data_IF_873534278146
#
_entry.id   IF_873534278146
#
_cell.length_a   1.000
_cell.length_b   1.000
_cell.length_c   1.000
_cell.angle_alpha   90.00
_cell.angle_beta   90.00
_cell.angle_gamma   90.00
#
_symmetry.space_group_name_H-M   'P 1'
#
loop_
_entity.id
_entity.type
_entity.pdbx_description
1 polymer ?
#
# COMPACT_ATOMS: atom_id res chain seq x y z
N UNK A 1 -16.26 -32.91 -38.12
CA UNK A 1 -16.40 -31.97 -36.67
C UNK A 1 -16.96 -31.10 -36.50
N UNK A 2 -18.33 -30.77 -36.38
CA UNK A 2 -18.65 -29.47 -36.39
C UNK A 2 -20.38 -29.43 -35.30
N UNK A 3 -20.65 -30.89 -34.88
CA UNK A 3 -21.65 -31.27 -33.90
C UNK A 3 -21.68 -31.17 -32.63
N UNK A 4 -20.44 -30.79 -31.76
CA UNK A 4 -19.88 -31.22 -30.62
C UNK A 4 -19.74 -29.82 -30.12
N UNK A 5 -19.74 -28.82 -30.38
CA UNK A 5 -20.04 -26.87 -29.79
C UNK A 5 -21.42 -26.60 -29.54
N UNK A 6 -22.24 -26.96 -30.25
CA UNK A 6 -23.73 -26.28 -29.92
C UNK A 6 -24.06 -27.28 -28.85
N UNK A 7 -23.81 -28.31 -27.94
CA UNK A 7 -24.04 -28.87 -27.21
C UNK A 7 -23.81 -28.13 -25.88
N UNK A 8 -22.30 -27.78 -26.34
CA UNK A 8 -21.90 -27.09 -24.79
C UNK A 8 -22.19 -25.59 -24.07
N UNK A 9 -22.88 -24.88 -25.22
CA UNK A 9 -23.75 -23.67 -25.27
C UNK A 9 -24.51 -23.34 -25.04
N UNK A 10 -25.20 -24.22 -24.89
CA UNK A 10 -26.96 -24.28 -24.60
C UNK A 10 -27.02 -25.05 -23.13
N UNK A 11 -25.94 -25.28 -22.41
CA UNK A 11 -25.75 -25.84 -21.10
C UNK A 11 -25.34 -24.57 -20.11
N UNK A 12 -24.25 -23.94 -20.75
CA UNK A 12 -23.88 -22.75 -20.27
C UNK A 12 -25.28 -21.58 -19.93
N UNK A 13 -25.67 -21.88 -21.02
CA UNK A 13 -26.80 -20.42 -20.42
C UNK A 13 -28.24 -21.23 -19.54
N UNK A 14 -28.22 -22.43 -19.21
CA UNK A 14 -29.32 -22.84 -18.36
C UNK A 14 -28.87 -22.33 -16.93
N UNK A 15 -27.86 -22.40 -16.63
CA UNK A 15 -27.24 -21.72 -15.05
C UNK A 15 -27.72 -20.42 -14.61
N UNK A 16 -28.22 -19.70 -15.64
CA UNK A 16 -28.08 -18.45 -15.12
C UNK A 16 -29.55 -17.87 -15.34
N UNK A 17 -30.39 -18.00 -15.67
CA UNK A 17 -31.79 -18.12 -15.93
C UNK A 17 -32.72 -18.86 -14.92
N UNK A 18 -33.11 -19.07 -13.57
CA UNK A 18 -34.20 -19.41 -12.97
C UNK A 18 -34.02 -18.92 -11.94
N UNK A 19 -34.44 -17.84 -11.61
CA UNK A 19 -34.85 -17.76 -9.86
C UNK A 19 -36.33 -18.56 -9.69
N UNK A 20 -36.89 -18.99 -8.34
CA UNK A 20 -38.24 -18.70 -7.34
C UNK A 20 -39.15 -19.54 -8.08
N UNK A 21 -39.58 -19.87 -7.25
CA UNK A 21 -41.15 -20.81 -6.65
C UNK A 21 -41.35 -22.02 -7.16
N UNK A 22 -41.50 -23.13 -5.92
CA UNK A 22 -42.87 -23.32 -5.42
C UNK A 22 -43.07 -23.97 -3.87
N UNK A 23 -43.97 -23.16 -3.49
CA UNK A 23 -44.93 -23.90 -2.22
C UNK A 23 -45.83 -24.35 -2.37
N UNK A 24 -46.06 -25.67 -1.33
CA UNK A 24 -47.14 -25.88 -0.94
C UNK A 24 -47.25 -27.43 -1.91
N UNK A 25 -48.22 -28.32 -0.75
CA UNK A 25 -49.62 -29.11 -0.79
C UNK A 25 -48.85 -30.76 -0.14
N UNK A 26 -49.08 -30.54 1.40
CA UNK A 26 -50.61 -31.38 1.56
C UNK A 26 -51.61 -30.73 3.33
N UNK A 27 -52.86 -31.01 2.87
CA UNK A 27 -53.60 -31.09 3.52
C UNK A 27 -54.24 -31.98 4.34
N UNK A 28 -55.33 -32.16 5.11
CA UNK A 28 -56.38 -31.55 6.26
C UNK A 28 -56.45 -32.36 7.44
N UNK A 29 -57.17 -32.33 8.45
CA UNK A 29 -58.64 -32.79 9.32
C UNK A 29 -59.18 -31.79 9.80
N UNK A 30 -60.71 -31.57 9.85
CA UNK A 30 -61.60 -31.24 10.39
C UNK A 30 -62.38 -31.68 12.23
N UNK A 31 -62.88 -31.00 12.59
CA UNK A 31 -63.84 -30.25 13.01
C UNK A 31 -64.59 -29.63 14.33
N UNK A 32 -64.65 -28.33 14.76
CA UNK A 32 -65.88 -27.81 15.38
C UNK A 32 -65.70 -27.93 16.82
N UNK A 33 -65.76 -27.11 17.67
CA UNK A 33 -66.82 -26.68 18.60
C UNK A 33 -66.11 -25.84 19.74
N UNK A 34 -65.99 -24.71 20.43
CA UNK A 34 -67.66 -24.32 20.40
C UNK A 34 -66.71 -22.51 21.52
N UNK A 35 -67.79 -21.18 21.19
CA UNK A 35 -67.52 -20.32 22.07
C UNK A 35 -68.24 -20.25 23.07
N UNK A 36 -67.14 -19.50 24.19
CA UNK A 36 -67.36 -19.12 25.20
C UNK A 36 -66.43 -17.75 25.80
N UNK A 37 -67.22 -16.75 26.33
CA UNK A 37 -66.00 -15.73 26.34
C UNK A 37 -64.66 -15.55 27.53
N UNK A 38 -63.67 -15.43 27.78
CA UNK A 38 -62.88 -14.83 29.03
C UNK A 38 -61.95 -13.95 28.61
N UNK A 39 -61.90 -12.86 28.50
CA UNK A 39 -60.68 -11.70 28.49
C UNK A 39 -59.37 -12.42 28.23
N UNK A 40 -58.74 -12.24 26.99
CA UNK A 40 -57.36 -12.52 26.61
C UNK A 40 -56.79 -11.04 27.04
N UNK A 41 -56.04 -11.26 27.98
CA UNK A 41 -54.66 -10.49 27.95
C UNK A 41 -54.25 -10.33 26.09
N UNK A 42 -53.75 -9.78 26.11
CA UNK A 42 -52.87 -9.03 24.74
C UNK A 42 -51.78 -9.30 24.97
N UNK A 43 -51.07 -9.79 24.80
CA UNK A 43 -49.33 -9.89 24.62
C UNK A 43 -49.02 -9.34 23.38
N UNK A 44 -48.40 -8.23 24.73
CA UNK A 44 -47.22 -7.23 24.26
C UNK A 44 -46.23 -7.75 23.57
N UNK A 45 -46.16 -7.84 22.23
CA UNK A 45 -44.93 -7.93 21.15
C UNK A 45 -44.33 -6.94 21.29
N UNK A 46 -43.19 -6.85 22.17
CA UNK A 46 -42.67 -6.02 21.91
C UNK A 46 -41.84 -5.50 20.46
N UNK A 47 -42.10 -4.86 19.70
CA UNK A 47 -41.67 -4.27 18.56
C UNK A 47 -40.75 -3.75 19.04
N UNK A 48 -39.40 -4.64 19.25
CA UNK A 48 -37.75 -4.22 18.95
C UNK A 48 -37.78 -3.13 18.04
N UNK A 49 -37.79 -1.83 18.74
CA UNK A 49 -37.31 -0.40 17.72
C UNK A 49 -35.90 -0.64 17.40
N UNK A 50 -35.51 -1.59 16.62
CA UNK A 50 -34.10 -1.53 15.45
C UNK A 50 -34.20 -0.16 14.76
N UNK A 51 -34.44 0.89 15.09
CA UNK A 51 -33.18 1.50 14.70
C UNK A 51 -31.79 2.01 15.04
N UNK A 52 -30.99 0.81 14.09
CA UNK A 52 -29.99 1.38 14.21
C UNK A 52 -29.91 1.68 13.12
N UNK A 53 -29.85 3.02 13.09
CA UNK A 53 -29.61 3.71 11.28
C UNK A 53 -27.88 2.84 10.98
N UNK A 54 -28.32 2.97 9.47
CA UNK A 54 -26.88 1.86 8.74
C UNK A 54 -25.57 2.42 9.21
N UNK A 55 -25.07 2.24 10.07
CA UNK A 55 -23.45 2.85 9.94
C UNK A 55 -22.46 3.10 8.96
N UNK A 56 -22.64 4.84 8.56
CA UNK A 56 -22.14 4.98 7.47
C UNK A 56 -21.01 4.81 7.55
N UNK A 57 -20.34 3.67 6.61
CA UNK A 57 -19.11 3.14 6.61
C UNK A 57 -18.45 4.77 6.02
N UNK A 58 -17.54 4.90 7.17
CA UNK A 58 -16.40 6.61 6.56
C UNK A 58 -16.25 6.37 5.63
N UNK A 59 -16.46 7.19 4.73
CA UNK A 59 -15.65 7.30 3.20
C UNK A 59 -14.34 7.74 3.69
N UNK A 60 -13.73 6.56 3.59
CA UNK A 60 -12.24 6.61 3.92
C UNK A 60 -11.98 7.18 2.62
N UNK A 61 -11.74 8.58 2.69
CA UNK A 61 -10.84 9.49 1.16
C UNK A 61 -9.65 8.78 0.93
N UNK A 62 -9.14 8.68 -0.12
CA UNK A 62 -7.79 8.10 -0.45
C UNK A 62 -7.12 8.73 0.00
N UNK A 63 -5.63 8.30 0.40
CA UNK A 63 -4.41 9.07 0.82
C UNK A 63 -3.33 9.26 -0.27
N UNK A 64 -3.21 11.00 -0.39
CA UNK A 64 -2.46 10.90 -1.67
C UNK A 64 -0.66 10.63 -1.31
N UNK A 65 0.25 10.19 -2.50
CA UNK A 65 1.23 9.84 -2.36
C UNK A 65 1.98 10.95 -3.44
N UNK A 66 3.41 11.86 -3.24
CA UNK A 66 3.80 11.92 -4.19
C UNK A 66 5.03 11.61 -3.99
N UNK A 67 5.45 10.57 -5.22
CA UNK A 67 6.76 9.24 -5.32
C UNK A 67 8.04 10.00 -6.30
N UNK A 68 9.21 10.10 -6.07
CA UNK A 68 9.82 10.69 -6.51
C UNK A 68 11.57 9.69 -6.20
N UNK A 69 12.50 9.63 -7.06
CA UNK A 69 13.68 9.00 -7.12
C UNK A 69 14.94 9.96 -7.14
N UNK A 70 15.61 10.19 -6.17
CA UNK A 70 16.78 11.37 -6.10
C UNK A 70 17.66 10.87 -7.40
N UNK A 71 17.94 9.31 -6.53
CA UNK A 71 19.02 8.57 -7.44
C UNK A 71 18.51 7.58 -8.18
N UNK A 72 17.84 7.85 -9.27
CA UNK A 72 16.66 7.02 -10.11
C UNK A 72 17.39 5.62 -10.94
N UNK A 73 18.97 5.88 -11.09
CA UNK A 73 19.99 5.27 -11.44
C UNK A 73 20.24 4.12 -10.92
N UNK A 74 19.81 3.96 -9.32
CA UNK A 74 20.41 2.97 -8.52
C UNK A 74 20.10 1.87 -9.08
N UNK A 75 20.14 0.24 -9.36
CA UNK A 75 19.72 -0.91 -9.82
C UNK A 75 20.23 -1.87 -9.27
N UNK A 76 19.24 -3.13 -8.84
CA UNK A 76 19.91 -4.14 -7.73
C UNK A 76 20.37 -5.31 -9.35
N UNK A 77 21.77 -5.53 -8.52
CA UNK A 77 22.51 -6.21 -9.24
C UNK A 77 21.81 -7.75 -9.73
N UNK A 78 21.06 -8.63 -8.68
CA UNK A 78 20.33 -9.56 -9.66
C UNK A 78 19.45 -9.47 -10.78
N UNK A 79 18.74 -8.49 -10.55
CA UNK A 79 17.77 -8.25 -11.42
C UNK A 79 18.71 -7.79 -12.75
N UNK A 80 19.86 -6.99 -12.55
CA UNK A 80 20.65 -7.04 -14.27
C UNK A 80 21.18 -8.12 -14.35
N UNK A 81 21.40 -8.94 -13.77
CA UNK A 81 22.22 -10.38 -13.96
C UNK A 81 21.29 -11.45 -14.68
N UNK A 82 20.13 -11.53 -14.65
CA UNK A 82 18.80 -11.92 -15.45
C UNK A 82 19.07 -11.60 -16.86
N UNK A 83 19.17 -10.06 -16.89
CA UNK A 83 19.43 -9.37 -18.18
C UNK A 83 20.58 -9.64 -19.16
N UNK A 84 21.50 -10.09 -18.21
CA UNK A 84 23.00 -10.42 -18.64
C UNK A 84 23.75 -9.36 -18.11
N UNK A 85 23.51 -8.52 -17.29
CA UNK A 85 24.47 -7.82 -16.70
C UNK A 85 25.15 -7.84 -15.15
N UNK A 86 25.64 -8.62 -15.07
CA UNK A 86 26.07 -9.43 -13.93
C UNK A 86 26.96 -8.89 -12.68
N UNK A 87 27.29 -7.25 -13.15
CA UNK A 87 27.99 -6.75 -11.92
C UNK A 87 27.43 -5.38 -11.74
N UNK A 88 26.43 -4.94 -12.61
CA UNK A 88 26.56 -3.63 -12.24
C UNK A 88 25.41 -3.59 -11.32
N UNK A 89 25.28 -2.13 -10.66
CA UNK A 89 24.61 -1.67 -9.40
C UNK A 89 23.57 -0.56 -9.89
N UNK A 90 23.88 0.06 -10.95
CA UNK A 90 23.41 1.02 -11.86
C UNK A 90 23.09 1.13 -13.08
N UNK A 91 22.51 1.80 -13.38
CA UNK A 91 21.37 1.38 -15.10
C UNK A 91 20.35 2.46 -15.27
N UNK A 92 20.74 3.09 -16.51
CA UNK A 92 19.72 4.05 -17.28
C UNK A 92 18.41 3.49 -17.25
N UNK A 93 17.89 2.17 -17.64
CA UNK A 93 16.86 1.66 -18.02
C UNK A 93 16.38 1.09 -16.59
N UNK A 94 17.03 -0.08 -16.06
CA UNK A 94 16.40 -1.15 -15.34
C UNK A 94 17.24 -0.47 -13.74
N UNK A 95 16.13 -0.14 -13.52
CA UNK A 95 16.63 0.89 -11.88
C UNK A 95 15.40 0.78 -11.10
N UNK A 96 15.88 1.77 -9.65
CA UNK A 96 14.66 1.65 -8.55
C UNK A 96 13.49 2.80 -9.24
N UNK A 97 13.78 3.09 -10.28
CA UNK A 97 12.27 3.60 -10.73
C UNK A 97 11.42 2.54 -11.60
N UNK A 98 12.27 1.98 -12.31
CA UNK A 98 11.24 0.39 -12.89
C UNK A 98 10.08 0.15 -12.00
N UNK A 99 10.05 0.48 -10.18
CA UNK A 99 8.94 -0.29 -9.87
C UNK A 99 8.00 0.41 -9.78
N UNK A 100 7.98 1.52 -10.60
CA UNK A 100 6.78 3.04 -10.60
C UNK A 100 5.62 1.98 -10.38
N UNK A 101 5.21 1.33 -11.69
CA UNK A 101 4.23 0.55 -11.94
C UNK A 101 3.58 -0.45 -10.26
N UNK A 102 4.88 -1.28 -9.92
CA UNK A 102 3.99 -1.46 -8.88
C UNK A 102 4.03 -1.17 -7.30
N UNK A 103 4.51 0.32 -7.75
CA UNK A 103 3.89 0.81 -6.50
C UNK A 103 2.59 1.71 -6.64
N UNK A 104 2.47 2.31 -7.93
CA UNK A 104 1.20 2.94 -8.04
C UNK A 104 0.43 1.74 -8.06
N UNK A 105 0.35 0.42 -8.20
CA UNK A 105 -1.03 -0.78 -7.94
C UNK A 105 -0.99 -0.77 -7.08
N UNK A 106 0.05 -1.03 -5.49
CA UNK A 106 0.37 -1.55 -4.44
C UNK A 106 -0.25 -0.35 -3.78
N UNK A 107 0.17 0.59 -4.01
CA UNK A 107 -0.41 2.18 -3.11
C UNK A 107 -1.99 2.39 -3.73
N UNK A 108 -2.27 1.92 -4.86
CA UNK A 108 -3.98 2.16 -5.24
C UNK A 108 -4.88 0.86 -4.48
N UNK A 109 -4.14 0.15 -4.15
CA UNK A 109 -4.82 -1.45 -3.93
C UNK A 109 -5.26 -1.21 -2.66
N UNK A 110 -4.18 0.00 -1.83
CA UNK A 110 -4.09 0.14 -0.06
C UNK A 110 -5.06 1.82 0.06
N UNK A 111 -5.60 1.85 -1.18
CA UNK A 111 -6.43 3.91 -1.17
C UNK A 111 -5.26 4.58 -1.08
N UNK A 112 -4.13 4.99 -0.97
CA UNK A 112 -3.19 5.50 -1.14
C UNK A 112 -3.13 6.05 -3.04
N UNK A 113 -3.83 7.28 -3.36
CA UNK A 113 -3.41 7.75 -4.96
C UNK A 113 -2.12 8.26 -5.07
N UNK A 114 -1.14 8.01 -6.21
CA UNK A 114 -0.27 8.23 -6.29
C UNK A 114 0.30 8.76 -7.30
N UNK A 115 0.92 10.01 -7.10
CA UNK A 115 1.85 10.71 -8.03
C UNK A 115 3.12 10.31 -8.17
N UNK A 116 3.59 10.53 -9.44
CA UNK A 116 5.03 10.60 -9.93
C UNK A 116 5.46 12.15 -10.32
N UNK A 117 7.00 12.25 -10.07
CA UNK A 117 7.50 13.63 -10.67
C UNK A 117 7.84 12.67 -11.86
N UNK A 118 7.41 13.54 -13.03
CA UNK A 118 7.30 13.64 -14.41
C UNK A 118 8.61 14.17 -14.75
N UNK A 119 9.31 14.55 -15.06
CA UNK A 119 10.78 14.70 -15.16
C UNK A 119 11.90 13.46 -14.91
N UNK A 120 11.73 12.71 -15.83
CA UNK A 120 12.35 11.67 -15.47
C UNK A 120 13.94 11.96 -16.76
N UNK A 121 14.25 13.06 -16.44
CA UNK A 121 15.48 13.08 -17.28
C UNK A 121 16.94 12.86 -16.80
N UNK A 122 17.61 11.72 -16.63
CA UNK A 122 19.05 11.44 -15.82
C UNK A 122 19.80 12.57 -15.33
N UNK A 123 19.79 13.54 -15.90
CA UNK A 123 20.74 14.72 -15.23
C UNK A 123 19.92 15.46 -14.00
N UNK A 124 18.28 15.02 -14.10
CA UNK A 124 17.31 15.74 -13.01
C UNK A 124 17.70 14.72 -12.00
N UNK A 125 17.62 13.20 -12.36
CA UNK A 125 17.12 12.56 -11.38
C UNK A 125 18.76 12.04 -10.78
N UNK A 126 19.64 12.42 -10.84
CA UNK A 126 21.43 12.23 -10.24
C UNK A 126 21.52 12.76 -8.68
N UNK A 127 21.07 13.64 -8.52
CA UNK A 127 21.37 14.56 -7.34
C UNK A 127 20.24 15.26 -6.92
N UNK A 128 20.51 15.22 -4.90
CA UNK A 128 19.92 16.04 -4.93
C UNK A 128 19.53 17.74 -4.87
N UNK A 129 20.65 18.76 -5.71
CA UNK A 129 20.49 19.71 -5.97
C UNK A 129 19.97 19.71 -7.16
N UNK A 130 19.95 19.07 -8.18
CA UNK A 130 19.34 18.94 -9.54
C UNK A 130 17.69 18.69 -9.55
N UNK A 131 17.35 17.39 -8.55
CA UNK A 131 16.24 17.19 -8.59
C UNK A 131 15.23 18.78 -7.47
N UNK A 132 15.85 18.93 -6.80
CA UNK A 132 15.08 19.89 -5.70
C UNK A 132 14.34 20.75 -5.93
N UNK A 133 14.76 21.57 -7.26
CA UNK A 133 13.61 22.43 -7.95
C UNK A 133 12.19 21.81 -8.52
N UNK A 134 12.58 20.48 -8.85
CA UNK A 134 11.46 20.12 -10.20
C UNK A 134 10.58 19.35 -8.67
N UNK A 135 11.09 19.12 -7.38
CA UNK A 135 10.20 18.26 -6.30
C UNK A 135 9.60 19.43 -5.58
N UNK A 136 9.86 20.67 -5.50
CA UNK A 136 9.35 21.70 -4.94
C UNK A 136 8.35 22.53 -5.78
N UNK A 137 8.37 22.43 -6.93
CA UNK A 137 7.58 22.34 -7.71
C UNK A 137 6.22 21.94 -7.91
N UNK A 138 6.64 20.37 -7.85
CA UNK A 138 5.59 19.76 -7.67
C UNK A 138 5.01 19.53 -6.53
N UNK A 139 4.78 19.87 -5.50
CA UNK A 139 4.96 19.32 -3.46
C UNK A 139 4.21 21.24 -3.29
N UNK A 140 4.46 22.36 -4.07
CA UNK A 140 3.91 23.74 -3.95
C UNK A 140 2.38 24.23 -4.71
N UNK A 141 1.60 23.27 -5.27
CA UNK A 141 0.39 23.39 -5.66
C UNK A 141 -0.02 21.86 -5.19
N UNK A 142 -0.20 20.73 -4.33
CA UNK A 142 -0.81 19.88 -4.31
C UNK A 142 -0.28 19.82 -2.63
N UNK A 143 -2.01 19.20 -2.11
CA UNK A 143 -1.52 18.45 -0.49
C UNK A 143 -1.33 17.27 -0.80
N UNK A 144 -0.58 16.79 -0.24
CA UNK A 144 -0.08 15.10 0.01
C UNK A 144 0.03 14.91 0.94
N UNK A 145 -0.31 13.52 1.05
CA UNK A 145 -0.66 13.23 2.90
C UNK A 145 1.04 12.33 2.95
N UNK A 146 1.90 12.14 2.10
CA UNK A 146 2.97 11.57 2.49
C UNK A 146 4.00 12.41 1.04
N UNK A 147 5.21 12.73 1.19
CA UNK A 147 6.22 12.06 -0.25
C UNK A 147 7.25 11.47 0.55
N UNK A 148 7.44 10.81 -0.95
CA UNK A 148 8.72 9.78 -0.50
C UNK A 148 9.91 9.57 -1.41
N UNK A 149 10.72 10.27 -1.23
CA UNK A 149 12.13 9.91 -1.77
C UNK A 149 12.65 8.22 -2.14
N UNK A 150 12.49 7.41 -2.73
CA UNK A 150 12.99 5.88 -2.94
C UNK A 150 13.91 6.22 -3.33
N UNK A 151 15.00 5.16 -3.15
CA UNK A 151 16.14 4.68 -2.91
C UNK A 151 16.76 2.98 -2.74
N UNK A 152 17.68 2.83 -3.37
CA UNK A 152 18.27 1.60 -2.67
C UNK A 152 19.54 1.73 -2.36
N UNK A 153 19.51 0.84 -0.91
CA UNK A 153 21.02 1.02 -0.26
C UNK A 153 22.38 0.54 -1.28
N UNK A 154 23.39 0.84 -0.46
CA UNK A 154 24.25 0.63 -1.22
C UNK A 154 24.71 -0.75 -0.17
N UNK A 155 24.27 -1.50 0.50
CA UNK A 155 24.47 -2.10 1.24
C UNK A 155 24.14 -3.57 0.83
N UNK A 156 24.81 -4.59 1.29
CA UNK A 156 24.50 -5.95 0.79
C UNK A 156 23.46 -7.03 1.56
N UNK A 157 22.87 -7.74 1.26
CA UNK A 157 21.55 -8.91 1.24
C UNK A 157 21.95 -9.12 2.49
N UNK A 158 23.55 -9.56 2.89
CA UNK A 158 23.29 -9.97 4.58
C UNK A 158 23.06 -9.00 5.59
N UNK A 159 22.51 -7.50 5.16
CA UNK A 159 22.27 -6.39 6.17
C UNK A 159 20.78 -6.17 5.33
N UNK A 160 20.36 -5.84 4.05
CA UNK A 160 19.13 -5.78 3.34
C UNK A 160 17.94 -6.67 3.13
N UNK A 161 18.21 -7.56 3.34
CA UNK A 161 17.52 -8.86 3.25
C UNK A 161 16.99 -9.05 4.42
N UNK A 162 15.51 -9.88 4.60
CA UNK A 162 14.79 -10.53 5.65
C UNK A 162 14.14 -12.09 4.89
N UNK A 163 14.89 -12.93 6.36
CA UNK A 163 13.83 -13.98 5.94
C UNK A 163 12.59 -14.24 7.29
N UNK A 164 11.26 -14.20 6.74
CA UNK A 164 10.45 -14.60 7.35
C UNK A 164 9.43 -15.43 6.94
N UNK A 165 9.80 -16.49 7.74
CA UNK A 165 8.99 -18.13 6.82
C UNK A 165 9.93 -18.49 6.03
N UNK A 166 8.83 -18.82 5.27
CA UNK A 166 9.31 -19.31 3.67
C UNK A 166 9.75 -18.19 2.80
N UNK A 167 9.48 -16.90 3.22
CA UNK A 167 9.12 -15.51 2.19
C UNK A 167 10.81 -14.77 2.42
N UNK A 168 11.48 -14.44 1.78
CA UNK A 168 12.67 -13.39 1.31
C UNK A 168 11.58 -11.76 1.32
N UNK A 169 12.30 -10.90 1.92
CA UNK A 169 12.11 -9.64 1.98
C UNK A 169 12.85 -8.35 1.79
N UNK A 170 13.19 -7.57 1.13
CA UNK A 170 13.62 -6.32 0.73
C UNK A 170 13.57 -5.67 2.54
N UNK A 171 14.40 -5.57 3.23
CA UNK A 171 14.20 -4.34 4.40
C UNK A 171 13.96 -2.87 3.91
N UNK A 172 13.19 -2.24 4.59
CA UNK A 172 13.77 -0.71 4.92
C UNK A 172 14.39 -0.28 6.07
N UNK A 173 15.03 0.86 5.20
CA UNK A 173 15.67 1.95 6.52
C UNK A 173 15.59 3.52 6.06
N UNK A 174 14.90 3.99 6.95
CA UNK A 174 14.69 5.67 6.79
C UNK A 174 15.77 6.55 6.87
N UNK A 175 16.09 7.59 6.02
CA UNK A 175 17.02 8.46 6.36
C UNK A 175 16.75 9.69 6.76
N UNK A 176 17.20 10.61 7.31
CA UNK A 176 16.84 11.73 7.97
C UNK A 176 18.10 12.39 8.25
N UNK A 177 17.86 13.84 7.06
CA UNK A 177 18.97 15.03 7.11
C UNK A 177 18.59 15.76 8.83
N UNK A 178 19.75 15.53 9.85
CA UNK A 178 19.55 16.04 10.70
C UNK A 178 19.85 18.02 10.49
N UNK A 179 20.25 18.50 9.62
CA UNK A 179 20.41 19.72 9.04
C UNK A 179 20.20 20.89 8.52
N UNK A 180 18.45 20.80 9.32
CA UNK A 180 17.52 21.41 8.85
C UNK A 180 16.52 21.53 9.81
N UNK A 181 16.01 22.65 10.34
CA UNK A 181 14.87 23.25 12.02
C UNK A 181 13.74 22.51 12.03
N UNK A 182 13.38 21.83 11.26
CA UNK A 182 12.10 20.45 11.33
C UNK A 182 12.42 18.92 10.92
N UNK A 183 13.42 18.96 10.90
CA UNK A 183 13.62 17.61 10.80
C UNK A 183 12.86 16.66 11.69
N UNK A 184 12.78 16.83 12.76
CA UNK A 184 11.97 15.86 13.89
C UNK A 184 10.83 16.08 13.91
N UNK A 185 9.68 16.38 12.51
CA UNK A 185 8.68 16.06 12.26
C UNK A 185 8.84 15.07 11.06
N UNK A 186 9.82 15.17 10.34
CA UNK A 186 10.08 13.83 9.28
C UNK A 186 10.87 12.68 10.14
N UNK A 187 11.60 13.24 11.27
CA UNK A 187 11.92 11.63 12.10
C UNK A 187 11.20 11.18 12.37
N UNK A 188 10.01 12.03 13.34
CA UNK A 188 8.21 11.29 13.66
C UNK A 188 7.91 9.96 13.03
N UNK A 189 7.70 11.02 11.66
CA UNK A 189 6.53 10.33 10.38
C UNK A 189 7.31 8.59 10.35
N UNK A 190 8.87 8.92 10.23
CA UNK A 190 9.60 8.00 9.82
C UNK A 190 9.36 6.73 11.05
N UNK A 191 9.83 7.21 11.93
CA UNK A 191 9.57 6.85 13.25
C UNK A 191 7.98 5.67 13.32
N UNK A 192 7.03 6.42 12.84
CA UNK A 192 5.45 5.64 13.10
C UNK A 192 5.60 4.92 11.36
N UNK A 193 6.06 5.29 10.47
CA UNK A 193 6.12 4.51 9.62
C UNK A 193 6.91 2.89 9.57
N UNK A 194 8.04 3.10 9.87
CA UNK A 194 8.73 1.76 10.88
C UNK A 194 8.26 1.61 11.34
N UNK A 195 7.47 1.99 12.27
CA UNK A 195 6.72 1.01 13.48
C UNK A 195 5.62 0.10 12.80
N UNK A 196 4.93 0.28 11.78
CA UNK A 196 3.82 0.15 10.71
C UNK A 196 4.23 -1.12 10.26
N UNK A 197 5.58 -0.87 9.72
CA UNK A 197 6.20 -2.24 8.78
C UNK A 197 6.88 -3.08 9.55
N UNK A 198 6.82 -2.60 10.72
CA UNK A 198 7.66 -3.81 11.63
C UNK A 198 6.20 -4.57 12.28
N UNK A 199 5.18 -4.32 12.09
CA UNK A 199 3.74 -4.87 12.73
C UNK A 199 3.35 -5.55 12.24
N UNK A 200 3.80 -5.26 10.76
CA UNK A 200 3.22 -6.21 9.69
C UNK A 200 3.96 -7.55 9.32
N UNK A 201 5.25 -7.36 9.01
CA UNK A 201 6.20 -7.93 9.15
C UNK A 201 7.77 -7.85 10.26
N UNK A 202 7.44 -8.46 11.60
CA UNK A 202 8.57 -8.25 12.43
C UNK A 202 10.34 -8.13 11.71
N UNK A 203 11.07 -6.79 11.92
CA UNK A 203 12.60 -6.65 11.38
C UNK A 203 12.26 -6.86 9.96
N UNK A 204 11.26 -6.27 9.00
CA UNK A 204 11.34 -5.23 8.21
C UNK A 204 11.79 -4.31 8.04
N UNK A 205 11.57 -3.39 8.40
CA UNK A 205 12.00 -2.03 8.89
C UNK A 205 13.40 -1.88 9.78
N UNK A 206 14.77 -1.85 9.44
CA UNK A 206 16.12 -1.46 10.46
C UNK A 206 15.75 -0.19 11.40
N UNK A 207 14.72 0.62 11.27
CA UNK A 207 14.39 1.81 11.84
C UNK A 207 14.68 3.33 11.06
N UNK A 208 15.30 4.48 11.94
CA UNK A 208 15.50 5.55 11.49
C UNK A 208 16.82 5.87 11.47
N UNK A 209 17.79 6.62 10.91
CA UNK A 209 18.85 7.06 11.24
C UNK A 209 18.85 8.46 10.45
N UNK A 210 19.23 8.85 11.53
CA UNK A 210 19.44 10.37 11.55
C UNK A 210 21.05 10.87 10.89
N UNK A 211 21.21 11.43 9.87
CA UNK A 211 22.69 12.09 9.39
C UNK A 211 22.65 13.29 9.35
N UNK A 212 24.29 13.84 10.04
CA UNK A 212 24.95 15.10 10.20
C UNK A 212 26.27 15.30 10.07
N UNK A 213 26.81 16.24 9.48
CA UNK A 213 27.90 16.67 9.71
C UNK A 213 28.37 16.09 8.32
N UNK A 214 30.23 15.64 8.40
CA UNK A 214 30.74 15.93 6.60
C UNK A 214 30.59 14.56 5.98
N UNK A 215 30.30 14.40 5.30
CA UNK A 215 29.99 13.42 3.63
C UNK A 215 28.80 12.79 3.86
N UNK A 216 27.75 13.88 4.61
CA UNK A 216 26.36 13.50 4.17
C UNK A 216 25.53 14.85 3.35
N UNK A 217 24.70 14.30 3.01
CA UNK A 217 23.68 15.67 2.19
C UNK A 217 23.33 16.28 3.42
N UNK A 218 22.69 15.62 4.53
CA UNK A 218 22.39 16.58 5.50
C UNK A 218 20.34 16.81 5.79
N UNK A 219 20.60 17.21 4.64
CA UNK A 219 19.02 17.78 4.32
C UNK A 219 18.01 16.70 4.05
N UNK A 220 18.92 16.29 2.67
CA UNK A 220 18.19 15.02 1.40
C UNK A 220 16.86 15.36 0.86
N UNK A 221 16.82 17.09 0.78
CA UNK A 221 15.02 17.66 0.55
C UNK A 221 13.85 17.57 1.41
N UNK A 222 14.23 16.78 3.00
CA UNK A 222 13.40 17.48 3.88
C UNK A 222 12.53 18.29 4.36
N UNK A 223 13.70 19.58 4.50
CA UNK A 223 13.53 20.89 4.24
C UNK A 223 12.29 21.34 3.79
N UNK A 224 11.84 20.57 2.44
CA UNK A 224 10.67 21.21 1.69
C UNK A 224 9.76 20.87 2.05
N UNK A 225 9.63 19.68 3.17
CA UNK A 225 8.10 19.52 3.51
C UNK A 225 8.25 18.63 4.74
N UNK A 226 7.26 18.54 6.01
CA UNK A 226 7.37 17.61 7.00
C UNK A 226 7.22 16.42 6.64
N UNK A 227 6.20 15.53 5.82
CA UNK A 227 6.25 14.83 5.40
C UNK A 227 7.14 13.89 4.27
N UNK A 228 8.22 14.37 4.04
CA UNK A 228 9.01 14.23 3.33
C UNK A 228 9.92 12.76 3.44
N UNK A 229 9.69 11.87 3.13
CA UNK A 229 10.71 10.82 3.65
C UNK A 229 11.76 9.82 2.77
N UNK A 230 12.80 9.86 2.87
CA UNK A 230 13.65 8.79 1.75
C UNK A 230 13.86 7.58 2.82
N UNK A 231 13.37 6.59 1.65
CA UNK A 231 12.97 5.40 1.87
C UNK A 231 14.04 4.68 0.83
N UNK A 232 15.00 4.35 2.03
CA UNK A 232 16.08 2.93 1.58
C UNK A 232 15.37 1.83 1.39
N UNK A 233 14.93 1.15 0.24
CA UNK A 233 14.13 -0.19 -0.24
C UNK A 233 15.18 -1.14 -0.87
N UNK A 234 15.72 -2.18 -0.11
CA UNK A 234 16.59 -3.23 -0.12
C UNK A 234 18.02 -2.44 -0.39
N UNK A 235 19.08 -3.71 -0.61
CA UNK A 235 20.05 -3.03 -1.18
C UNK A 235 20.99 -3.33 -2.46
N UNK A 236 21.80 -4.03 -2.95
CA UNK A 236 22.71 -4.19 -3.94
C UNK A 236 22.49 -5.50 -4.51
N UNK A 237 21.76 -5.89 -3.42
CA UNK A 237 21.90 -7.79 -3.73
C UNK A 237 20.27 -8.56 -3.43
N UNK A 238 19.47 -7.39 -3.96
CA UNK A 238 17.82 -7.75 -3.56
C UNK A 238 17.44 -8.27 -4.84
N UNK A 239 16.72 -8.75 -4.89
CA UNK A 239 16.17 -9.72 -6.10
C UNK A 239 14.59 -8.93 -6.19
N UNK A 240 14.34 -9.10 -7.66
CA UNK A 240 12.81 -8.12 -7.62
C UNK A 240 12.04 -8.72 -7.07
N UNK A 241 11.41 -10.27 -6.84
CA UNK A 241 10.75 -10.68 -6.15
C UNK A 241 10.64 -9.98 -4.45
N UNK A 242 12.06 -9.95 -4.36
CA UNK A 242 12.06 -9.59 -2.47
C UNK A 242 11.57 -7.85 -2.53
N UNK A 243 11.97 -7.25 -3.63
CA UNK A 243 11.26 -5.78 -3.62
C UNK A 243 10.13 -5.66 -3.85
N UNK A 244 8.95 -6.67 -4.68
CA UNK A 244 8.14 -6.34 -4.73
C UNK A 244 6.79 -6.63 -3.88
N UNK A 245 7.50 -7.88 -2.88
CA UNK A 245 6.76 -8.01 -1.59
C UNK A 245 7.17 -7.50 -0.93
N UNK A 246 7.95 -6.03 -0.80
CA UNK A 246 8.44 -5.18 0.27
C UNK A 246 7.41 -3.76 -0.11
N UNK A 247 7.46 -3.76 -1.02
CA UNK A 247 6.29 -3.11 -1.97
C UNK A 247 4.81 -2.53 -1.40
N UNK A 248 4.45 -4.12 -1.33
CA UNK A 248 3.06 -4.23 -0.91
C UNK A 248 2.86 -3.88 0.32
N UNK A 249 4.20 -4.53 1.56
CA UNK A 249 4.27 -4.17 3.06
C UNK A 249 4.05 -2.30 3.18
N UNK A 250 4.64 -1.90 2.11
CA UNK A 250 5.05 -0.06 2.45
C UNK A 250 3.80 -0.01 2.09
N UNK A 251 3.21 -0.37 0.99
CA UNK A 251 1.67 0.49 0.64
C UNK A 251 0.48 0.19 2.11
N UNK A 252 0.66 -0.98 2.60
CA UNK A 252 -0.18 -1.43 3.48
C UNK A 252 0.25 -0.61 4.86
N UNK A 253 1.32 -0.64 5.29
CA UNK A 253 1.81 0.22 6.36
C UNK A 253 1.54 1.81 6.27
N UNK A 254 1.64 2.48 4.75
CA UNK A 254 1.53 3.69 4.96
C UNK A 254 -0.14 4.17 4.87
N UNK A 255 -1.06 2.89 4.56
CA UNK A 255 -2.80 3.12 4.37
C UNK A 255 -3.07 2.66 6.37
N UNK A 256 -2.16 2.06 6.69
CA UNK A 256 -2.57 1.86 8.33
C UNK A 256 -2.53 2.89 9.26
N UNK A 257 -0.75 3.76 8.86
CA UNK A 257 -0.56 4.47 9.94
C UNK A 257 -1.23 6.20 9.28
N UNK A 258 -2.44 5.87 8.27
CA UNK A 258 -3.03 7.36 8.27
C UNK A 258 -4.29 6.93 8.30
N UNK A 259 -4.98 5.49 8.61
CA UNK A 259 -6.07 5.20 8.57
C UNK A 259 -6.32 4.92 10.27
N UNK A 260 -5.38 4.59 10.98
CA UNK A 260 -5.32 4.39 12.60
C UNK A 260 -5.85 5.31 13.15
N UNK A 261 -6.95 5.79 13.54
CA UNK A 261 -7.23 6.84 14.54
C UNK A 261 -6.19 7.08 15.81
N UNK A 262 -5.56 7.99 16.22
CA UNK A 262 -4.61 7.89 16.88
C UNK A 262 -5.31 8.10 18.31
N UNK A 263 -5.28 6.99 19.37
CA UNK A 263 -5.95 7.31 20.37
C UNK A 263 -6.02 8.51 21.14
N UNK A 264 -6.83 9.52 21.52
CA UNK A 264 -6.68 10.44 22.26
C UNK A 264 -6.67 10.80 23.41
#
# INVERSE_FOLDING_TARGET
MANSLKNLTSILLLLFLTPIIIATIQTPLSTQQKVENKKEDTPVVYAAQLESKPDITEIIEPKTAFVYFTHAHEAYRPILAEKGDKIAVYDSITNISSFQEQIAAQFAFHQVDTQFLEDHKPEVMDNYNTIRPFVKNAIAHSDYDIVLDIHRDALKAKVTTLQSGEETYAKFIFVIGGEHPNYRWNEQLAQNLSDQLNKIVPGISRGVIVKTGKGVDGVYNQDLAKNLLVVELGGVDNTEQEVDRSIAILAKAISNMFNQQIPS
#
